data_IF_004708770175
#
_entry.id   IF_004708770175
#
_cell.length_a   1.000
_cell.length_b   1.000
_cell.length_c   1.000
_cell.angle_alpha   90.00
_cell.angle_beta   90.00
_cell.angle_gamma   90.00
#
_symmetry.space_group_name_H-M   'P 1'
#
loop_
_entity.id
_entity.type
_entity.pdbx_description
1 polymer ?
#
# COMPACT_ATOMS: atom_id res chain seq x y z
N UNK A 1 13.99 10.66 -1.74
CA UNK A 1 13.76 12.09 -1.56
C UNK A 1 12.95 11.70 0.43
N UNK A 2 12.68 13.03 0.68
CA UNK A 2 12.49 12.88 1.76
C UNK A 2 10.77 12.52 2.11
N UNK A 3 10.36 11.69 2.98
CA UNK A 3 8.74 11.27 3.40
C UNK A 3 7.99 12.30 3.50
N UNK A 4 6.57 12.72 3.09
CA UNK A 4 5.83 14.18 3.28
C UNK A 4 4.96 13.57 4.51
N UNK A 5 4.71 14.53 5.89
CA UNK A 5 3.42 14.41 6.62
C UNK A 5 3.43 15.30 6.28
N UNK A 6 1.63 15.13 6.67
CA UNK A 6 0.69 16.01 7.08
C UNK A 6 0.33 16.28 8.49
N UNK A 7 0.85 17.64 9.31
CA UNK A 7 0.81 17.65 10.54
C UNK A 7 -0.77 18.87 10.58
N UNK A 8 -1.48 18.46 11.73
CA UNK A 8 -2.77 19.17 11.97
C UNK A 8 -2.91 19.18 13.29
N UNK A 9 -3.04 20.50 13.27
CA UNK A 9 -2.88 21.23 14.65
C UNK A 9 -3.45 22.92 14.71
N UNK A 10 -4.71 22.94 15.88
CA UNK A 10 -5.14 24.68 15.47
C UNK A 10 -4.74 25.49 16.11
N UNK A 11 -3.51 24.97 17.20
CA UNK A 11 -2.99 26.22 17.77
C UNK A 11 -1.79 26.56 16.91
N UNK A 12 -1.70 27.71 16.16
CA UNK A 12 -0.79 28.02 15.51
C UNK A 12 0.77 28.23 15.71
N UNK A 13 0.85 29.16 17.30
CA UNK A 13 2.47 28.52 17.49
C UNK A 13 2.82 26.86 17.61
N UNK A 14 2.35 26.23 18.25
CA UNK A 14 2.07 24.87 18.72
C UNK A 14 2.73 23.61 16.92
N UNK A 15 1.92 24.25 15.94
CA UNK A 15 1.80 23.52 15.31
C UNK A 15 2.65 24.09 14.00
N UNK A 16 3.74 25.43 14.12
CA UNK A 16 5.08 25.97 13.84
C UNK A 16 6.09 25.24 14.51
N UNK A 17 6.16 24.83 15.85
CA UNK A 17 7.72 24.48 16.31
C UNK A 17 7.16 23.06 16.35
N UNK A 18 6.52 22.46 15.86
CA UNK A 18 6.16 21.00 15.70
C UNK A 18 6.67 20.97 14.07
N UNK A 19 5.99 21.52 13.35
CA UNK A 19 6.72 21.36 12.01
C UNK A 19 8.40 21.84 11.28
N UNK A 20 8.59 22.67 12.10
CA UNK A 20 10.14 23.10 11.87
C UNK A 20 11.20 21.99 12.76
N UNK A 21 10.34 21.51 13.86
CA UNK A 21 11.54 20.31 14.31
C UNK A 21 11.33 19.06 13.46
N UNK A 22 10.13 18.90 12.56
CA UNK A 22 10.06 17.73 11.71
C UNK A 22 10.40 17.90 10.15
N UNK A 23 10.66 19.70 9.73
CA UNK A 23 11.53 20.04 8.50
C UNK A 23 12.46 19.34 8.56
N UNK A 24 13.69 19.25 9.25
CA UNK A 24 14.81 18.43 9.06
C UNK A 24 14.64 17.55 8.55
N UNK A 25 13.58 16.20 8.58
CA UNK A 25 13.81 15.07 8.65
C UNK A 25 12.59 14.76 7.04
N UNK A 26 11.56 15.60 6.77
CA UNK A 26 10.63 14.96 6.21
C UNK A 26 10.15 16.43 5.61
N UNK A 27 9.20 16.00 4.50
CA UNK A 27 8.26 17.45 4.09
C UNK A 27 7.32 17.71 4.64
N UNK A 28 7.00 18.83 5.40
CA UNK A 28 6.06 18.89 6.03
C UNK A 28 4.95 19.75 5.78
N UNK A 29 3.45 19.23 5.15
CA UNK A 29 2.30 20.30 5.29
C UNK A 29 1.44 20.84 6.58
N UNK A 30 0.91 21.51 6.39
CA UNK A 30 0.34 21.96 7.64
C UNK A 30 -1.10 22.31 7.16
N UNK A 31 -2.12 21.51 8.32
CA UNK A 31 -3.66 22.15 8.01
C UNK A 31 -3.50 22.47 9.93
N UNK A 32 -4.84 23.53 9.62
CA UNK A 32 -5.47 23.64 11.77
C UNK A 32 -6.39 23.09 11.64
N UNK A 33 -7.21 22.28 10.61
CA UNK A 33 -8.12 21.22 11.39
C UNK A 33 -8.30 20.34 10.29
N UNK A 34 -9.31 19.46 10.80
CA UNK A 34 -9.72 17.62 9.78
C UNK A 34 -10.11 18.15 8.20
N UNK A 35 -10.91 19.20 8.68
CA UNK A 35 -11.21 19.93 7.19
C UNK A 35 -10.60 20.23 6.13
N UNK A 36 -9.43 20.59 6.34
CA UNK A 36 -8.38 21.46 5.56
C UNK A 36 -7.82 19.98 5.71
N UNK A 37 -7.31 19.29 6.58
CA UNK A 37 -6.59 17.77 6.33
C UNK A 37 -6.90 17.18 5.43
N UNK A 38 -8.62 16.80 5.34
CA UNK A 38 -9.03 16.13 3.59
C UNK A 38 -9.00 16.94 3.12
N UNK A 39 -8.61 18.01 2.53
CA UNK A 39 -8.19 19.21 1.19
C UNK A 39 -7.28 19.26 0.71
N UNK A 40 -5.85 18.19 1.86
CA UNK A 40 -4.84 18.49 1.57
C UNK A 40 -4.29 17.05 1.19
N UNK A 41 -5.02 16.30 1.81
CA UNK A 41 -5.21 14.53 1.28
C UNK A 41 -5.73 14.31 -0.52
N UNK A 42 -7.12 14.94 -0.80
CA UNK A 42 -7.23 15.08 -1.86
C UNK A 42 -5.75 16.04 -3.15
N UNK A 43 -5.68 16.64 -2.97
CA UNK A 43 -4.40 17.34 -3.92
C UNK A 43 -3.42 16.70 -3.88
N UNK A 44 -2.69 16.30 -2.52
CA UNK A 44 -1.09 15.69 -2.33
C UNK A 44 -1.06 14.02 -1.77
N UNK A 45 0.34 13.37 -2.09
CA UNK A 45 0.50 11.98 -1.64
C UNK A 45 0.84 12.58 -0.47
N UNK A 46 0.27 11.80 0.67
CA UNK A 46 1.18 11.90 2.09
C UNK A 46 1.13 10.62 2.55
N UNK A 47 2.99 10.26 3.24
CA UNK A 47 3.14 9.27 3.77
C UNK A 47 2.59 9.44 4.96
N UNK A 48 2.68 10.18 6.04
CA UNK A 48 2.03 10.01 7.01
C UNK A 48 1.20 11.15 7.91
N UNK A 49 0.70 11.29 9.09
CA UNK A 49 -0.54 11.95 9.74
C UNK A 49 -0.19 11.84 10.60
N UNK A 50 0.08 13.62 11.33
CA UNK A 50 0.15 13.94 13.07
C UNK A 50 -0.98 14.36 13.12
N UNK A 51 -1.75 14.17 14.01
CA UNK A 51 -3.06 14.93 14.37
C UNK A 51 -3.25 15.15 15.64
N UNK A 52 -3.36 16.57 16.08
CA UNK A 52 -4.25 16.70 17.62
C UNK A 52 -5.87 16.19 17.15
N UNK A 53 -6.02 15.80 18.84
CA UNK A 53 -7.33 15.41 18.93
C UNK A 53 -8.47 16.10 18.85
N UNK A 54 -7.67 17.61 19.66
CA UNK A 54 -9.07 18.41 20.08
C UNK A 54 -8.43 19.72 19.17
N UNK A 55 -9.66 20.01 18.20
CA UNK A 55 -9.71 20.48 17.02
C UNK A 55 -10.94 21.24 16.63
N UNK A 56 -11.16 22.51 16.44
CA UNK A 56 -12.50 22.48 15.95
C UNK A 56 -13.04 21.78 14.34
N UNK A 57 -14.10 22.14 13.70
CA UNK A 57 -15.27 21.67 12.56
C UNK A 57 -15.36 19.80 12.99
N UNK A 58 -13.92 19.39 12.64
CA UNK A 58 -13.81 18.31 12.91
C UNK A 58 -12.53 17.38 13.44
N UNK A 59 -13.09 17.16 14.71
CA UNK A 59 -11.52 16.55 15.32
C UNK A 59 -10.74 15.47 14.94
N UNK A 60 -9.90 15.00 15.93
CA UNK A 60 -8.61 14.11 15.00
C UNK A 60 -9.21 12.63 15.05
N UNK A 61 -10.33 12.23 16.12
CA UNK A 61 -11.21 10.92 15.96
C UNK A 61 -11.67 11.05 14.82
N UNK A 62 -12.71 12.19 14.57
CA UNK A 62 -13.21 12.25 13.36
C UNK A 62 -12.86 12.45 11.80
N UNK A 63 -11.20 12.99 11.71
CA UNK A 63 -10.60 12.84 11.06
C UNK A 63 -9.96 11.48 10.60
N UNK A 64 -9.39 10.37 11.56
CA UNK A 64 -9.19 9.41 12.07
C UNK A 64 -10.22 8.41 10.97
N UNK A 65 -11.31 8.13 11.60
CA UNK A 65 -12.27 7.42 11.04
C UNK A 65 -12.70 7.29 9.46
N UNK A 66 -12.51 9.10 9.29
CA UNK A 66 -12.63 9.17 8.26
C UNK A 66 -11.79 9.10 6.91
N UNK A 67 -10.56 9.17 7.29
CA UNK A 67 -9.21 8.51 6.46
C UNK A 67 -9.18 6.98 6.48
N UNK A 68 -9.05 5.97 7.97
CA UNK A 68 -9.24 4.84 7.70
C UNK A 68 -10.48 4.01 7.12
N UNK A 69 -11.85 4.59 7.09
CA UNK A 69 -12.86 4.08 5.96
C UNK A 69 -12.70 4.53 4.65
N UNK A 70 -11.86 5.63 4.07
CA UNK A 70 -11.65 5.96 2.75
C UNK A 70 -10.73 4.81 1.94
N UNK A 71 -11.19 4.27 1.24
CA UNK A 71 -10.78 3.54 0.29
C UNK A 71 -9.78 4.15 -0.33
N UNK A 72 -9.59 5.51 -0.54
CA UNK A 72 -8.20 5.96 -1.49
C UNK A 72 -6.72 6.06 -0.22
N UNK A 73 -7.45 6.40 1.19
CA UNK A 73 -6.78 7.15 2.22
C UNK A 73 -6.09 5.94 3.06
N UNK A 74 -6.40 5.32 3.08
CA UNK A 74 -6.96 3.76 4.23
C UNK A 74 -5.69 3.55 4.74
N UNK A 75 -4.82 3.49 4.13
CA UNK A 75 -3.45 3.17 4.24
C UNK A 75 -2.71 4.24 4.88
N UNK A 76 -2.98 5.50 4.95
CA UNK A 76 -2.07 6.13 5.66
C UNK A 76 -2.00 6.01 7.27
N UNK A 77 -0.70 5.80 7.55
CA UNK A 77 -0.83 6.19 9.17
C UNK A 77 -1.00 7.19 9.97
N UNK A 78 -1.61 7.35 10.91
CA UNK A 78 -2.14 7.94 11.68
C UNK A 78 -1.13 7.95 12.94
N UNK A 79 -0.94 9.00 13.29
CA UNK A 79 -0.29 9.19 14.74
C UNK A 79 -1.33 10.45 15.22
N UNK A 80 -2.28 10.65 16.38
CA UNK A 80 -2.35 11.04 17.66
C UNK A 80 -1.84 11.93 18.39
N UNK A 81 -2.14 12.76 18.47
CA UNK A 81 -1.41 13.94 19.54
C UNK A 81 -2.76 14.16 20.55
N UNK A 82 -2.98 13.52 21.81
CA UNK A 82 -4.01 13.86 23.10
C UNK A 82 -3.38 14.61 24.15
N UNK A 83 -4.07 15.31 24.68
CA UNK A 83 -4.65 15.68 26.21
C UNK A 83 -4.36 14.38 27.31
N UNK A 84 -3.53 14.54 28.09
CA UNK A 84 -3.45 13.65 29.25
C UNK A 84 -4.92 13.78 29.90
N UNK A 85 -5.74 12.47 29.24
CA UNK A 85 -6.75 12.34 30.12
C UNK A 85 -7.95 10.93 28.86
N UNK A 86 -7.67 10.02 29.86
CA UNK A 86 -8.84 8.93 29.85
C UNK A 86 -7.95 7.58 28.94
N UNK A 87 -8.00 6.51 29.50
CA UNK A 87 -7.83 4.99 29.27
C UNK A 87 -8.86 4.86 28.01
N UNK A 88 -10.20 5.71 28.52
CA UNK A 88 -11.52 5.48 27.63
C UNK A 88 -11.38 6.27 26.00
N UNK A 89 -10.75 7.21 25.85
CA UNK A 89 -10.24 8.01 24.81
C UNK A 89 -9.22 7.31 23.90
N UNK A 90 -8.04 6.50 24.69
CA UNK A 90 -7.14 5.77 23.99
C UNK A 90 -7.81 4.47 23.50
N UNK A 91 -8.48 3.86 24.20
CA UNK A 91 -9.66 2.52 23.46
C UNK A 91 -10.47 2.69 22.62
N UNK A 92 -11.22 4.16 22.60
CA UNK A 92 -11.75 4.49 21.50
C UNK A 92 -11.11 5.07 20.33
N UNK A 93 -9.94 5.18 20.21
CA UNK A 93 -9.02 5.51 19.13
C UNK A 93 -8.57 5.00 18.26
N UNK A 94 -7.93 4.08 19.36
CA UNK A 94 -7.37 2.22 19.17
C UNK A 94 -8.55 1.24 18.02
N UNK A 95 -9.97 1.73 18.73
CA UNK A 95 -10.94 1.03 17.54
C UNK A 95 -11.53 1.89 16.63
N UNK A 96 -11.08 3.00 16.29
CA UNK A 96 -10.68 3.54 15.10
C UNK A 96 -9.97 3.70 13.89
N UNK A 97 -8.79 2.74 14.30
CA UNK A 97 -7.99 2.66 13.38
C UNK A 97 -6.39 3.43 13.54
N UNK A 98 -6.77 4.24 14.80
CA UNK A 98 -5.02 5.21 14.91
C UNK A 98 -3.83 3.86 14.80
N UNK A 99 -2.56 4.90 13.89
CA UNK A 99 -1.22 3.42 14.27
C UNK A 99 -0.57 3.89 15.23
N UNK A 100 -1.01 5.19 15.85
CA UNK A 100 -0.16 5.59 17.00
C UNK A 100 -0.58 6.47 17.83
N UNK A 101 -0.71 6.76 19.75
CA UNK A 101 -1.04 7.70 20.23
C UNK A 101 0.20 8.48 20.78
N UNK A 102 0.00 9.50 21.15
CA UNK A 102 1.39 10.29 21.82
C UNK A 102 0.52 11.38 22.69
N UNK A 103 0.97 11.23 24.43
CA UNK A 103 0.20 12.23 24.98
C UNK A 103 1.09 13.45 24.87
N UNK A 104 0.15 15.14 25.22
CA UNK A 104 0.73 16.12 25.33
C UNK A 104 0.79 16.37 26.94
N UNK A 105 1.89 17.06 27.89
CA UNK A 105 3.48 17.35 26.48
C UNK A 105 4.30 16.08 26.16
N UNK A 106 4.99 16.09 25.07
CA UNK A 106 5.95 14.84 24.61
C UNK A 106 7.26 15.60 24.15
N UNK A 107 7.83 15.23 24.15
CA UNK A 107 9.80 14.78 23.90
C UNK A 107 9.02 15.15 22.01
N UNK A 108 9.97 16.32 21.64
CA UNK A 108 10.07 15.73 19.98
C UNK A 108 10.64 14.38 19.35
N UNK A 109 11.48 13.98 20.53
CA UNK A 109 12.34 12.86 20.12
C UNK A 109 11.59 11.80 19.91
N UNK A 110 10.69 11.06 20.85
CA UNK A 110 9.34 10.48 20.77
C UNK A 110 8.65 10.43 19.31
N UNK A 111 8.22 11.67 19.22
CA UNK A 111 7.42 11.78 17.95
C UNK A 111 8.01 11.57 16.55
N UNK A 112 9.21 12.02 16.54
CA UNK A 112 10.44 11.55 15.54
C UNK A 112 10.63 10.16 15.58
N UNK A 113 10.94 9.38 16.78
CA UNK A 113 10.78 8.02 16.74
C UNK A 113 9.85 7.26 16.01
N UNK A 114 8.68 7.62 16.30
CA UNK A 114 7.66 6.49 16.51
C UNK A 114 6.92 6.98 14.75
N UNK A 115 6.75 8.33 14.43
CA UNK A 115 6.85 8.41 12.62
C UNK A 115 7.97 7.64 12.22
N UNK A 116 9.41 7.63 12.35
CA UNK A 116 10.24 6.88 12.15
C UNK A 116 10.37 5.43 11.65
N UNK A 117 9.35 4.93 13.25
CA UNK A 117 9.20 3.53 12.94
C UNK A 117 7.99 3.29 12.11
N UNK A 118 7.04 3.88 12.04
CA UNK A 118 5.90 3.42 11.15
C UNK A 118 5.82 3.86 9.87
N UNK A 119 6.74 4.54 9.39
CA UNK A 119 7.70 4.48 8.17
C UNK A 119 8.16 3.47 7.67
N UNK A 120 9.39 2.75 8.29
CA UNK A 120 10.61 1.60 8.19
C UNK A 120 9.77 0.35 7.86
N UNK A 121 8.40 0.27 8.80
CA UNK A 121 7.64 -0.97 9.24
C UNK A 121 7.09 -0.72 7.55
N UNK A 122 6.31 -0.03 7.29
CA UNK A 122 5.69 -0.11 5.98
C UNK A 122 6.39 -0.32 4.66
N UNK A 123 7.68 0.45 4.42
CA UNK A 123 8.77 0.19 3.79
C UNK A 123 9.18 -0.86 3.52
N UNK A 124 9.33 -2.02 4.78
CA UNK A 124 10.10 -3.24 5.02
C UNK A 124 9.01 -4.09 4.26
N UNK A 125 7.57 -3.72 4.59
CA UNK A 125 6.61 -5.02 4.07
C UNK A 125 6.54 -4.75 2.23
N UNK A 126 6.54 -3.46 1.82
CA UNK A 126 6.58 -3.19 0.81
C UNK A 126 7.81 -3.66 -0.19
N UNK A 127 8.94 -3.76 0.62
CA UNK A 127 10.28 -4.86 0.09
C UNK A 127 9.81 -6.17 -0.03
N UNK A 128 9.70 -6.68 0.95
CA UNK A 128 9.49 -7.77 1.19
C UNK A 128 8.30 -8.41 -0.15
N UNK A 129 7.14 -7.75 -0.40
CA UNK A 129 6.78 -8.09 -1.29
C UNK A 129 6.93 -7.69 -2.44
N UNK A 130 7.89 -6.69 -2.91
CA UNK A 130 8.74 -6.72 -4.54
C UNK A 130 9.42 -7.73 -4.69
N UNK A 131 9.76 -8.12 -3.37
CA UNK A 131 10.92 -9.51 -3.80
C UNK A 131 10.55 -10.67 -4.01
N UNK A 132 9.32 -10.93 -3.06
CA UNK A 132 9.13 -12.26 -3.09
C UNK A 132 8.77 -13.31 -4.00
N UNK A 133 8.85 -13.67 -5.09
CA UNK A 133 7.80 -14.46 -5.95
C UNK A 133 6.69 -14.74 -5.79
N UNK A 134 6.37 -15.59 -4.96
CA UNK A 134 5.18 -16.15 -3.82
C UNK A 134 4.18 -15.18 -2.84
N UNK A 135 4.69 -14.43 -2.49
CA UNK A 135 3.93 -12.76 -1.65
C UNK A 135 2.46 -12.82 -2.37
N UNK A 136 1.26 -13.49 -1.49
CA UNK A 136 -0.07 -13.01 -1.60
C UNK A 136 0.04 -11.36 -1.77
N UNK A 137 -0.91 -11.12 -2.21
CA UNK A 137 -0.68 -9.29 -2.83
C UNK A 137 -1.63 -8.67 -1.45
N UNK A 138 -2.28 -9.52 -0.72
CA UNK A 138 -3.00 -9.10 0.93
C UNK A 138 -2.07 -9.00 1.74
N UNK A 139 -1.17 -9.77 1.61
CA UNK A 139 0.24 -9.26 2.89
C UNK A 139 0.83 -8.18 3.28
N UNK A 140 0.42 -6.70 2.19
CA UNK A 140 0.68 -5.55 2.23
C UNK A 140 -0.23 -4.78 2.91
N UNK A 141 -1.57 -5.62 3.06
CA UNK A 141 -2.67 -4.43 3.54
C UNK A 141 -1.87 -4.49 5.44
N UNK A 142 -2.46 -2.68 5.67
CA UNK A 142 -2.53 -2.16 6.61
C UNK A 142 -3.70 -1.78 7.51
N UNK A 143 -4.99 -2.02 6.80
CA UNK A 143 -6.26 -1.99 7.36
C UNK A 143 -7.99 -3.00 6.59
N UNK A 144 -8.25 -3.59 7.58
CA UNK A 144 -9.44 -4.39 6.71
C UNK A 144 -10.09 -3.33 5.08
N UNK A 145 -9.86 -2.30 5.02
CA UNK A 145 -10.31 -1.65 3.85
C UNK A 145 -9.00 -1.82 3.06
N UNK A 146 -7.76 -1.70 2.98
CA UNK A 146 -6.74 -1.94 2.25
C UNK A 146 -7.27 -3.50 2.10
N UNK A 147 -7.46 -4.36 2.66
CA UNK A 147 -7.28 -6.01 2.29
C UNK A 147 -8.77 -6.21 1.27
N UNK A 148 -9.84 -5.51 1.85
CA UNK A 148 -10.73 -5.76 0.84
C UNK A 148 -10.47 -5.24 -0.30
N UNK A 149 -9.41 -4.33 -0.56
CA UNK A 149 -9.06 -3.16 -1.41
C UNK A 149 -7.98 -4.42 -2.43
N UNK A 150 -7.20 -4.72 -1.53
CA UNK A 150 -6.22 -5.42 -2.31
C UNK A 150 -6.51 -7.00 -3.02
N UNK A 151 -7.74 -7.90 -1.85
CA UNK A 151 -8.64 -8.86 -2.50
C UNK A 151 -9.55 -8.54 -3.68
N UNK A 152 -9.86 -7.51 -4.07
CA UNK A 152 -10.85 -7.00 -5.00
C UNK A 152 -10.00 -6.87 -6.45
N UNK A 153 -8.70 -5.86 -5.92
CA UNK A 153 -7.85 -5.85 -7.01
C UNK A 153 -7.34 -6.96 -7.53
N UNK A 154 -6.94 -8.26 -6.73
CA UNK A 154 -6.51 -9.27 -7.25
C UNK A 154 -7.18 -10.25 -7.98
N UNK A 155 -8.45 -10.37 -7.27
CA UNK A 155 -9.56 -10.98 -7.67
C UNK A 155 -10.20 -10.24 -9.35
N UNK A 156 -9.90 -8.75 -9.32
CA UNK A 156 -9.77 -8.45 -10.57
C UNK A 156 -8.97 -8.58 -11.72
N UNK A 157 -7.66 -8.90 -11.56
CA UNK A 157 -6.84 -9.13 -12.51
C UNK A 157 -6.35 -10.56 -12.79
N UNK A 158 -7.08 -11.34 -11.95
CA UNK A 158 -7.01 -13.05 -12.28
C UNK A 158 -7.96 -12.89 -13.27
N UNK A 159 -9.68 -12.23 -12.93
CA UNK A 159 -10.31 -12.76 -13.90
C UNK A 159 -10.61 -11.87 -14.96
N UNK A 160 -9.20 -11.32 -15.46
CA UNK A 160 -8.99 -10.27 -16.97
C UNK A 160 -7.48 -10.79 -17.29
N UNK A 161 -6.90 -12.00 -16.51
CA UNK A 161 -5.91 -12.22 -16.94
C UNK A 161 -4.94 -12.34 -18.15
N UNK A 162 -5.56 -12.45 -18.80
CA UNK A 162 -5.52 -13.63 -20.35
C UNK A 162 -5.78 -12.37 -20.76
N UNK A 163 -6.44 -10.98 -21.12
CA UNK A 163 -6.62 -9.94 -21.59
C UNK A 163 -5.41 -9.34 -21.76
N UNK A 164 -5.16 -9.07 -23.29
CA UNK A 164 -3.97 -8.19 -23.65
C UNK A 164 -3.63 -6.91 -23.31
N UNK A 165 -4.96 -5.89 -23.29
CA UNK A 165 -4.93 -4.76 -22.98
C UNK A 165 -5.82 -4.22 -21.84
N UNK A 166 -5.44 -5.04 -21.16
CA UNK A 166 -5.49 -4.91 -19.45
C UNK A 166 -4.77 -4.10 -18.95
N UNK A 167 -5.30 -2.60 -19.22
CA UNK A 167 -4.19 -1.64 -18.79
C UNK A 167 -4.63 -0.94 -17.48
N UNK A 168 -4.10 0.60 -17.37
CA UNK A 168 -4.59 1.14 -15.79
C UNK A 168 -6.05 1.96 -15.95
N UNK A 169 -6.57 2.02 -17.44
CA UNK A 169 -7.54 2.76 -17.46
C UNK A 169 -8.53 1.55 -17.06
N UNK A 170 -8.44 0.26 -17.71
CA UNK A 170 -9.31 -0.57 -17.59
C UNK A 170 -9.84 -0.97 -16.46
N UNK A 171 -8.67 -1.88 -15.46
CA UNK A 171 -8.32 -1.39 -14.60
C UNK A 171 -9.15 -1.11 -13.45
N UNK A 172 -9.06 0.38 -13.75
CA UNK A 172 -9.78 1.25 -12.80
C UNK A 172 -11.13 1.45 -12.81
N UNK A 173 -11.80 1.56 -14.05
CA UNK A 173 -13.15 1.15 -14.41
C UNK A 173 -13.93 -0.39 -13.92
N UNK A 174 -12.95 -1.44 -13.93
CA UNK A 174 -13.32 -2.44 -13.04
C UNK A 174 -13.59 -2.37 -11.66
N UNK A 175 -12.57 -1.44 -11.33
CA UNK A 175 -12.31 -1.01 -9.83
C UNK A 175 -13.46 -0.28 -9.53
N UNK A 176 -14.17 0.41 -10.46
CA UNK A 176 -15.02 1.65 -9.75
C UNK A 176 -14.37 2.57 -9.33
N UNK A 177 -12.97 2.75 -9.83
CA UNK A 177 -12.32 4.17 -9.03
C UNK A 177 -11.36 5.19 -10.42
N UNK A 178 -10.96 5.72 -10.10
CA UNK A 178 -10.67 7.10 -10.74
C UNK A 178 -8.95 6.88 -11.01
N UNK A 179 -8.67 6.81 -12.27
CA UNK A 179 -6.70 6.22 -12.86
C UNK A 179 -6.26 6.62 -12.04
N UNK A 180 -6.74 8.15 -11.47
CA UNK A 180 -5.24 8.62 -10.25
C UNK A 180 -5.34 8.22 -9.24
N UNK A 181 -6.32 7.89 -8.13
CA UNK A 181 -7.01 7.14 -7.19
C UNK A 181 -6.71 5.62 -6.81
N UNK A 182 -6.84 5.05 -7.84
CA UNK A 182 -6.34 3.72 -8.38
C UNK A 182 -4.46 3.32 -7.97
N UNK A 183 -3.56 4.10 -9.37
CA UNK A 183 -2.51 4.15 -9.36
C UNK A 183 -2.24 4.51 -8.09
N UNK A 184 -2.28 5.96 -7.12
CA UNK A 184 -1.99 5.86 -6.08
C UNK A 184 -1.87 5.02 -4.70
N UNK A 185 -2.96 4.38 -4.97
CA UNK A 185 -3.42 3.34 -3.84
C UNK A 185 -2.15 2.32 -4.00
N UNK A 186 -2.18 1.72 -5.61
CA UNK A 186 -1.37 0.29 -5.73
C UNK A 186 -0.45 0.89 -5.33
N UNK A 187 0.47 2.01 -6.01
CA UNK A 187 1.74 2.46 -5.53
C UNK A 187 2.00 2.44 -3.62
N UNK A 188 0.82 3.36 -3.12
CA UNK A 188 1.14 3.96 -1.80
C UNK A 188 1.47 2.10 -1.02
N UNK A 189 0.42 0.83 -1.61
CA UNK A 189 0.38 -0.11 -0.64
C UNK A 189 1.72 -1.28 -1.16
N UNK A 190 1.95 -1.19 -2.39
CA UNK A 190 3.38 -1.66 -3.00
C UNK A 190 4.41 -1.60 -3.23
N UNK A 191 4.38 -0.26 -3.57
CA UNK A 191 5.52 0.35 -4.49
C UNK A 191 5.72 0.02 -5.43
N UNK A 192 4.55 -0.79 -6.43
CA UNK A 192 4.80 -1.28 -7.71
C UNK A 192 3.62 0.04 -8.46
N UNK A 193 4.12 0.27 -9.85
CA UNK A 193 3.19 0.45 -10.51
C UNK A 193 1.82 -0.47 -10.71
N UNK A 194 0.60 0.06 -11.52
CA UNK A 194 -0.16 -0.87 -11.98
C UNK A 194 0.10 -1.80 -13.00
N UNK A 195 0.93 -1.38 -13.99
CA UNK A 195 1.33 -2.38 -14.92
C UNK A 195 2.35 -3.17 -13.98
N UNK A 196 3.14 -2.67 -13.37
CA UNK A 196 4.26 -3.41 -13.06
C UNK A 196 3.29 -4.71 -12.09
N UNK A 197 2.20 -4.40 -11.52
CA UNK A 197 1.34 -5.08 -10.55
C UNK A 197 0.97 -6.81 -11.17
N UNK A 198 -0.12 -5.81 -12.05
CA UNK A 198 -0.70 -7.00 -13.81
C UNK A 198 0.43 -7.95 -13.72
N UNK A 199 1.81 -7.43 -14.43
CA UNK A 199 2.90 -8.19 -14.92
C UNK A 199 3.07 -9.22 -13.30
N UNK A 200 3.59 -9.19 -12.12
CA UNK A 200 3.75 -9.65 -11.55
C UNK A 200 2.72 -11.19 -11.44
N UNK A 201 1.82 -10.53 -11.22
CA UNK A 201 0.48 -11.65 -11.77
C UNK A 201 0.02 -12.17 -11.96
N UNK A 202 0.39 -11.85 -13.13
CA UNK A 202 0.82 -12.55 -14.72
C UNK A 202 1.62 -13.72 -14.62
N UNK A 203 2.73 -13.09 -14.18
CA UNK A 203 3.87 -14.54 -14.15
C UNK A 203 4.12 -14.80 -13.17
N UNK A 204 3.01 -15.07 -11.67
CA UNK A 204 2.97 -15.88 -10.82
C UNK A 204 2.03 -17.11 -11.34
N UNK A 205 0.97 -16.82 -11.98
CA UNK A 205 0.05 -17.38 -12.71
C UNK A 205 0.52 -18.29 -13.63
N UNK A 206 1.35 -17.66 -14.35
CA UNK A 206 2.26 -18.31 -15.17
C UNK A 206 3.23 -19.77 -14.52
N UNK A 207 4.27 -19.01 -13.94
CA UNK A 207 4.69 -20.37 -12.51
C UNK A 207 3.23 -21.33 -12.12
N UNK A 208 2.42 -21.08 -11.77
CA UNK A 208 1.39 -22.35 -11.33
C UNK A 208 1.10 -23.22 -12.72
N UNK A 209 0.83 -22.43 -13.43
CA UNK A 209 0.68 -23.38 -14.88
C UNK A 209 1.78 -24.19 -15.48
N UNK A 210 3.12 -23.80 -15.62
CA UNK A 210 4.27 -24.28 -15.41
C UNK A 210 5.01 -25.35 -14.27
N UNK A 211 4.20 -25.21 -13.07
CA UNK A 211 4.80 -26.20 -11.96
C UNK A 211 3.17 -27.17 -12.43
N UNK A 212 2.37 -27.10 -13.06
CA UNK A 212 1.50 -28.74 -13.31
C UNK A 212 2.12 -29.34 -14.45
N UNK A 213 2.88 -29.06 -15.42
CA UNK A 213 3.45 -29.47 -16.20
C UNK A 213 2.88 -29.62 -17.89
N UNK A 214 1.75 -29.58 -17.44
CA UNK A 214 0.90 -30.15 -18.74
C UNK A 214 0.75 -29.12 -20.34
N UNK A 215 1.18 -27.85 -20.02
CA UNK A 215 1.14 -27.26 -20.99
C UNK A 215 2.20 -26.68 -21.72
N UNK A 216 2.72 -26.37 -22.99
CA UNK A 216 3.47 -25.87 -23.62
C UNK A 216 3.85 -24.35 -23.19
N UNK A 217 5.18 -23.56 -23.53
CA UNK A 217 5.45 -22.50 -23.05
C UNK A 217 4.84 -21.38 -23.50
N UNK A 218 4.47 -21.34 -25.15
CA UNK A 218 3.87 -20.67 -25.66
C UNK A 218 2.44 -20.59 -25.28
N UNK A 219 1.90 -21.45 -24.79
CA UNK A 219 0.37 -21.66 -24.40
C UNK A 219 0.11 -20.82 -22.77
N UNK A 220 1.29 -20.83 -22.06
CA UNK A 220 1.23 -19.99 -20.80
C UNK A 220 1.36 -18.93 -21.25
N UNK A 221 2.24 -18.90 -21.75
CA UNK A 221 2.40 -17.29 -22.28
C UNK A 221 0.82 -16.48 -23.02
N UNK A 222 -0.04 -17.36 -23.82
CA UNK A 222 -1.20 -16.42 -24.23
C UNK A 222 -2.11 -16.89 -22.95
N UNK A 223 -2.25 -17.79 -22.10
CA UNK A 223 -3.18 -17.47 -21.36
C UNK A 223 -3.10 -16.62 -20.00
N UNK A 224 -1.53 -16.18 -20.02
CA UNK A 224 -1.32 -15.24 -19.05
C UNK A 224 -1.30 -14.14 -19.78
N UNK A 225 -2.07 -13.48 -20.74
CA UNK A 225 -2.08 -12.43 -21.23
C UNK A 225 -1.01 -11.58 -21.79
N UNK A 226 0.26 -12.53 -22.37
CA UNK A 226 1.13 -11.68 -23.39
C UNK A 226 1.36 -12.10 -24.48
N UNK A 227 1.47 -10.67 -25.22
CA UNK A 227 1.65 -10.17 -26.36
C UNK A 227 2.75 -11.17 -27.52
N UNK A 228 4.14 -11.69 -26.47
CA UNK A 228 4.83 -11.74 -27.42
C UNK A 228 5.67 -13.27 -26.14
N UNK A 229 5.89 -14.32 -26.28
CA UNK A 229 6.60 -15.00 -26.11
C UNK A 229 7.75 -14.50 -25.94
N UNK A 230 8.75 -14.33 -26.22
CA UNK A 230 9.94 -13.30 -26.06
C UNK A 230 10.19 -12.42 -24.77
N UNK A 231 9.11 -11.77 -24.99
CA UNK A 231 8.75 -10.88 -23.83
C UNK A 231 8.04 -11.30 -22.00
N UNK A 232 7.69 -12.45 -22.56
CA UNK A 232 7.21 -13.70 -21.71
C UNK A 232 8.12 -14.07 -21.22
N UNK A 233 9.38 -15.06 -21.83
CA UNK A 233 10.37 -15.60 -21.11
C UNK A 233 11.34 -14.68 -20.22
N UNK A 234 12.42 -12.93 -20.90
CA UNK A 234 12.68 -12.26 -20.43
C UNK A 234 11.94 -11.68 -18.83
N UNK A 235 10.49 -11.66 -18.83
CA UNK A 235 10.38 -10.66 -17.27
C UNK A 235 10.16 -12.25 -16.73
N UNK A 236 9.34 -13.43 -17.19
CA UNK A 236 9.66 -14.61 -16.05
C UNK A 236 11.14 -14.81 -16.12
N UNK A 237 12.27 -14.66 -16.29
CA UNK A 237 13.69 -15.05 -16.05
C UNK A 237 13.90 -13.63 -14.96
N UNK A 238 13.53 -12.64 -15.37
CA UNK A 238 13.96 -11.59 -14.20
C UNK A 238 13.30 -12.08 -13.06
N UNK A 239 11.77 -12.54 -13.06
CA UNK A 239 11.12 -12.29 -11.77
C UNK A 239 11.81 -13.55 -10.63
N UNK A 240 11.97 -14.90 -11.66
CA UNK A 240 12.09 -16.03 -10.88
C UNK A 240 13.52 -16.16 -10.96
N UNK A 241 14.85 -16.00 -11.64
CA UNK A 241 15.67 -16.37 -11.67
C UNK A 241 16.52 -17.19 -12.90
N UNK A 242 15.35 -17.88 -13.72
CA UNK A 242 15.61 -18.95 -14.59
C UNK A 242 14.87 -18.97 -15.61
N UNK A 243 14.78 -19.53 -16.42
CA UNK A 243 14.02 -19.54 -17.94
C UNK A 243 12.42 -20.27 -17.37
N UNK A 244 11.11 -19.80 -18.40
CA UNK A 244 10.41 -20.77 -18.05
C UNK A 244 10.10 -22.40 -18.36
N UNK A 245 11.34 -22.46 -19.03
CA UNK A 245 11.86 -24.07 -19.55
C UNK A 245 12.01 -24.63 -18.65
N UNK A 246 13.22 -23.93 -17.91
CA UNK A 246 13.86 -24.56 -16.67
C UNK A 246 13.40 -24.37 -15.61
N UNK A 247 12.46 -23.98 -15.10
CA UNK A 247 11.35 -23.51 -14.25
C UNK A 247 10.92 -24.84 -14.58
N UNK A 248 9.75 -25.35 -15.42
CA UNK A 248 9.05 -26.45 -15.64
C UNK A 248 9.73 -27.64 -15.29
N UNK A 249 10.93 -27.77 -15.69
CA UNK A 249 11.80 -28.95 -15.72
C UNK A 249 12.04 -29.28 -14.06
N UNK A 250 12.61 -28.27 -13.51
CA UNK A 250 13.00 -28.52 -12.03
C UNK A 250 11.65 -28.87 -10.98
N UNK A 251 10.63 -28.60 -11.60
CA UNK A 251 8.95 -28.87 -10.91
C UNK A 251 8.84 -30.55 -11.56
N UNK A 252 8.88 -30.76 -12.56
CA UNK A 252 8.87 -32.28 -13.01
C UNK A 252 9.70 -32.91 -12.44
N UNK A 253 11.02 -32.48 -12.26
CA UNK A 253 11.70 -33.59 -11.69
C UNK A 253 11.59 -33.99 -10.40
N UNK A 254 10.65 -33.10 -9.33
CA UNK A 254 10.54 -33.32 -7.98
C UNK A 254 9.31 -34.73 -7.54
N UNK A 255 8.63 -35.12 -9.01
CA UNK A 255 8.15 -35.89 -9.04
C UNK A 255 8.51 -37.43 -8.48
N UNK A 256 8.92 -38.40 -7.75
CA UNK A 256 9.10 -39.69 -7.42
C UNK A 256 8.14 -40.22 -8.56
N UNK A 257 8.50 -41.31 -9.99
CA UNK A 257 8.32 -41.83 -10.76
C UNK A 257 7.86 -43.44 -9.89
N UNK A 258 6.53 -43.22 -9.12
CA UNK A 258 5.89 -44.44 -9.08
C UNK A 258 5.80 -45.42 -9.98
N UNK A 259 6.67 -46.28 -9.53
CA UNK A 259 7.16 -47.58 -10.48
C UNK A 259 5.89 -48.70 -9.68
#
# INVERSE_FOLDING_TARGET
MKPKILLVEDNAELLEVIADELSEHYQVQVAMDGVQAINVLKKESIDLIVTDVMMPFMDGFELCKNIKSDIEFSHIPIVLLTAKNTLQSKIEGLGLGADAYIEKPFDPELLQAQIANLLDNRKKLKQHFAHSPIAKLNSVAYTRSDEFFLEKLDTTIQNNIDDIDLDIDKLARLMNLGRTSLFRKIKSLTDLTPNELVNITRLKKAAELLANGNLLIYEVSELVGYRSQTNFGRNFLKQFGMSPKDFQKSKRGGKPEDK
#
